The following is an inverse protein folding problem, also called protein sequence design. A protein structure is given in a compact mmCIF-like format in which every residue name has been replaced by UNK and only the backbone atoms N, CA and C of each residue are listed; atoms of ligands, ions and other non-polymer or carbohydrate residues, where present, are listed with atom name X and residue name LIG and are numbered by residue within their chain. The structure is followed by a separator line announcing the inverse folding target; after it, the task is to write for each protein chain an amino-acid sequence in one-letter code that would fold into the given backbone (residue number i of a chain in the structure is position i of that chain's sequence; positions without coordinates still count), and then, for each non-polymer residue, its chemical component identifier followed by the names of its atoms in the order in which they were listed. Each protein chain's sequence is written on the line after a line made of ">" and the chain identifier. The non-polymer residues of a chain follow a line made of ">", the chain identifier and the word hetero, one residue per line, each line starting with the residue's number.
data_IF_556752953511
#
_entry.id   IF_556752953511
#
_cell.length_a   1.000
_cell.length_b   1.000
_cell.length_c   1.000
_cell.angle_alpha   90.00
_cell.angle_beta   90.00
_cell.angle_gamma   90.00
#
_symmetry.space_group_name_H-M   'P 1'
#
loop_
_entity.id
_entity.type
_entity.pdbx_description
1 polymer ?
#
# COMPACT_ATOMS: atom_id res chain seq x y z
N UNK A 1 -94.16 -0.36 5.09
CA UNK A 1 -92.70 -1.07 5.24
C UNK A 1 -92.44 -0.45 3.77
N UNK A 2 -91.32 -0.70 3.74
CA UNK A 2 -90.69 0.11 2.35
C UNK A 2 -90.03 -1.13 1.26
N UNK A 3 -90.38 -1.30 0.67
CA UNK A 3 -90.03 -1.95 -0.68
C UNK A 3 -88.81 -1.84 -0.97
N UNK A 4 -87.70 -2.78 -1.52
CA UNK A 4 -86.65 -2.71 -2.05
C UNK A 4 -87.01 -2.16 -3.71
N UNK A 5 -85.95 -1.12 -3.99
CA UNK A 5 -85.99 -0.63 -5.12
C UNK A 5 -85.74 -1.66 -6.53
N UNK A 6 -85.23 -2.74 -6.76
CA UNK A 6 -84.38 -3.64 -7.18
C UNK A 6 -85.38 -4.84 -7.59
N UNK A 7 -86.61 -4.99 -6.20
CA UNK A 7 -87.02 -6.46 -5.65
C UNK A 7 -88.16 -6.16 -5.28
N UNK A 8 -89.64 -5.83 -6.56
CA UNK A 8 -90.66 -5.08 -5.43
C UNK A 8 -91.43 -6.43 -4.46
N UNK A 9 -90.74 -7.25 -4.55
CA UNK A 9 -91.48 -8.59 -3.67
C UNK A 9 -90.59 -8.24 -2.23
N UNK A 10 -89.85 -7.66 -2.00
CA UNK A 10 -88.50 -7.91 -1.01
C UNK A 10 -88.87 -6.76 -0.06
N UNK A 11 -88.53 -6.47 1.09
CA UNK A 11 -88.63 -5.70 2.02
C UNK A 11 -87.49 -5.22 2.34
N UNK A 12 -87.13 -3.92 1.92
CA UNK A 12 -85.86 -3.07 2.22
C UNK A 12 -85.09 -2.93 3.65
N UNK A 13 -83.59 -3.82 3.99
CA UNK A 13 -83.24 -3.35 5.00
C UNK A 13 -82.05 -2.68 5.02
N UNK A 14 -81.54 -1.64 4.45
CA UNK A 14 -80.99 -0.49 4.14
C UNK A 14 -81.16 0.51 3.23
N UNK A 15 -80.37 1.49 3.04
CA UNK A 15 -80.55 2.30 1.93
C UNK A 15 -78.92 2.27 1.21
N UNK A 16 -78.39 2.81 0.35
CA UNK A 16 -77.44 2.57 -0.09
C UNK A 16 -76.25 4.27 -0.02
N UNK A 17 -75.63 4.00 1.05
CA UNK A 17 -75.37 5.64 1.20
C UNK A 17 -74.10 6.14 0.13
N UNK A 18 -74.64 5.81 -1.52
CA UNK A 18 -74.14 6.26 -2.29
C UNK A 18 -74.92 6.96 -3.30
N UNK A 19 -76.39 5.98 -3.00
CA UNK A 19 -77.35 6.34 -4.49
C UNK A 19 -78.65 6.47 -3.62
N UNK A 20 -78.56 6.47 -2.49
CA UNK A 20 -79.81 6.29 -1.73
C UNK A 20 -80.57 5.34 -1.84
N UNK A 21 -80.92 4.18 -2.53
CA UNK A 21 -81.55 3.45 -3.31
C UNK A 21 -82.23 2.28 -2.23
N UNK A 22 -83.12 2.01 -2.04
CA UNK A 22 -83.60 1.33 -0.99
C UNK A 22 -83.44 -0.65 -1.39
N UNK A 23 -82.18 -1.22 -0.50
CA UNK A 23 -81.73 -2.24 -0.65
C UNK A 23 -82.07 -3.15 0.59
N UNK A 24 -82.42 -4.80 -0.46
CA UNK A 24 -82.71 -5.61 0.44
C UNK A 24 -81.74 -6.59 0.69
N UNK A 25 -81.68 -7.63 1.61
CA UNK A 25 -80.38 -8.65 1.84
C UNK A 25 -79.50 -8.60 0.44
N UNK A 26 -79.88 -9.07 -0.03
CA UNK A 26 -79.14 -9.44 -0.87
C UNK A 26 -78.93 -9.02 -2.22
N UNK A 27 -79.74 -7.13 -2.73
CA UNK A 27 -79.06 -6.61 -2.82
C UNK A 27 -77.83 -5.17 -2.42
N UNK A 28 -77.24 -5.68 -1.11
CA UNK A 28 -75.98 -5.45 -0.22
C UNK A 28 -75.38 -6.11 -0.39
N UNK A 29 -74.46 -5.35 -1.33
CA UNK A 29 -73.14 -5.82 -1.60
C UNK A 29 -71.74 -5.84 -0.60
N UNK A 30 -71.58 -4.55 0.24
CA UNK A 30 -70.72 -4.58 1.25
C UNK A 30 -71.12 -3.55 2.17
N UNK A 31 -70.85 -4.32 3.31
CA UNK A 31 -71.94 -3.73 4.76
C UNK A 31 -70.63 -3.25 5.67
N UNK A 32 -69.99 -2.35 5.92
CA UNK A 32 -68.67 -1.77 6.69
C UNK A 32 -69.63 -1.19 7.58
N UNK A 33 -69.87 -1.44 8.55
CA UNK A 33 -70.20 -1.04 9.93
C UNK A 33 -71.62 -0.30 9.47
N UNK A 34 -71.80 1.34 9.57
CA UNK A 34 -72.62 2.32 8.88
C UNK A 34 -73.11 2.35 7.37
N UNK A 35 -72.06 2.09 6.89
CA UNK A 35 -71.79 1.80 4.78
C UNK A 35 -72.74 0.67 4.32
N UNK A 36 -73.79 0.99 3.82
CA UNK A 36 -74.27 0.40 3.36
C UNK A 36 -74.13 0.68 1.92
N UNK A 37 -73.33 -0.37 1.05
CA UNK A 37 -73.74 -0.02 -0.63
C UNK A 37 -73.99 -0.91 -1.38
N UNK A 38 -74.96 -1.03 -2.55
CA UNK A 38 -75.36 -1.36 -3.88
C UNK A 38 -74.01 -2.00 -4.36
N UNK A 39 -74.43 -2.78 -5.14
CA UNK A 39 -73.30 -3.60 -6.40
C UNK A 39 -72.63 -2.53 -6.83
N UNK A 40 -73.12 -1.99 -7.93
CA UNK A 40 -72.56 -0.40 -8.51
C UNK A 40 -71.82 0.45 -7.65
N UNK A 41 -72.45 0.62 -6.91
CA UNK A 41 -71.54 1.83 -5.94
C UNK A 41 -70.54 1.30 -5.53
N UNK A 42 -70.45 -0.15 -5.11
CA UNK A 42 -69.19 -0.73 -4.30
C UNK A 42 -68.32 -1.11 -5.74
N UNK A 43 -68.71 -1.58 -6.58
CA UNK A 43 -67.61 -1.73 -7.85
C UNK A 43 -66.94 -0.45 -8.34
N UNK A 44 -68.04 0.85 -8.41
CA UNK A 44 -67.34 2.02 -8.28
C UNK A 44 -66.65 2.73 -6.79
N UNK A 45 -66.89 2.16 -6.03
CA UNK A 45 -65.78 2.73 -4.87
C UNK A 45 -63.95 1.88 -5.19
N UNK A 46 -64.65 0.82 -5.51
CA UNK A 46 -63.29 -0.27 -5.30
C UNK A 46 -62.69 0.48 -6.68
N UNK A 47 -63.17 1.18 -7.90
CA UNK A 47 -62.11 1.44 -8.96
C UNK A 47 -61.57 2.68 -8.52
N UNK A 48 -62.39 3.66 -7.66
CA UNK A 48 -61.70 4.60 -7.62
C UNK A 48 -60.39 4.87 -6.33
N UNK A 49 -60.53 3.49 -5.44
CA UNK A 49 -59.08 2.98 -5.14
C UNK A 49 -57.90 2.62 -5.94
N UNK A 50 -58.40 1.74 -6.64
CA UNK A 50 -57.54 1.63 -7.94
C UNK A 50 -56.46 2.67 -8.48
N UNK A 51 -57.23 3.40 -8.89
CA UNK A 51 -56.79 4.70 -9.79
C UNK A 51 -55.59 5.34 -9.21
N UNK A 52 -56.33 5.86 -7.68
CA UNK A 52 -55.52 6.31 -6.22
C UNK A 52 -54.28 5.67 -5.99
N UNK A 53 -54.25 4.02 -6.50
CA UNK A 53 -52.84 3.55 -5.47
C UNK A 53 -52.30 3.42 -7.36
N UNK A 54 -52.71 3.56 -8.39
CA UNK A 54 -52.11 3.35 -10.11
C UNK A 54 -51.09 4.87 -9.70
N UNK A 55 -51.74 5.62 -9.61
CA UNK A 55 -50.61 7.60 -9.46
C UNK A 55 -50.10 7.21 -8.44
N UNK A 56 -50.45 6.87 -7.40
CA UNK A 56 -48.94 6.71 -6.21
C UNK A 56 -47.97 5.93 -6.55
N UNK A 57 -48.26 4.64 -7.21
CA UNK A 57 -47.09 4.00 -7.92
C UNK A 57 -45.94 4.32 -8.53
N UNK A 58 -46.84 5.66 -9.71
CA UNK A 58 -46.33 6.31 -11.17
C UNK A 58 -45.26 7.27 -10.13
N UNK A 59 -45.71 8.33 -9.11
CA UNK A 59 -44.92 8.85 -8.62
C UNK A 59 -43.93 8.58 -7.69
N UNK A 60 -44.08 7.35 -6.94
CA UNK A 60 -43.04 6.28 -6.70
C UNK A 60 -41.78 6.05 -7.83
N UNK A 61 -42.21 5.52 -8.77
CA UNK A 61 -41.12 5.19 -9.31
C UNK A 61 -40.57 6.12 -10.12
N UNK A 62 -41.40 7.67 -10.34
CA UNK A 62 -40.65 8.67 -11.06
C UNK A 62 -39.47 9.38 -9.74
N UNK A 63 -40.19 9.26 -8.49
CA UNK A 63 -38.86 9.28 -7.45
C UNK A 63 -37.80 8.76 -7.70
N UNK A 64 -37.80 7.64 -7.42
CA UNK A 64 -36.54 6.30 -7.85
C UNK A 64 -36.11 6.58 -8.71
N UNK A 65 -36.66 7.02 -10.10
CA UNK A 65 -35.71 6.81 -11.17
C UNK A 65 -35.02 8.49 -11.12
N UNK A 66 -35.45 9.57 -10.60
CA UNK A 66 -34.88 10.54 -9.85
C UNK A 66 -34.10 10.77 -8.87
N UNK A 67 -33.96 9.83 -7.99
CA UNK A 67 -32.79 9.25 -7.32
C UNK A 67 -31.89 8.34 -8.01
N UNK A 68 -32.31 7.92 -8.86
CA UNK A 68 -30.64 6.73 -9.40
C UNK A 68 -30.12 7.59 -10.34
N UNK A 69 -30.31 8.89 -10.60
CA UNK A 69 -29.81 9.95 -11.58
C UNK A 69 -28.69 10.05 -10.10
N UNK A 70 -27.73 9.57 -9.93
CA UNK A 70 -26.73 9.99 -9.14
C UNK A 70 -25.65 10.95 -10.08
N UNK A 71 -25.47 12.36 -9.58
CA UNK A 71 -24.37 13.37 -10.37
C UNK A 71 -23.34 12.28 -11.32
N UNK A 72 -23.22 11.76 -11.79
CA UNK A 72 -21.48 11.24 -12.62
C UNK A 72 -20.96 12.27 -12.37
N UNK A 73 -20.07 11.87 -10.91
CA UNK A 73 -18.39 12.50 -10.54
C UNK A 73 -18.27 11.57 -11.66
N UNK A 74 -17.29 12.59 -12.36
CA UNK A 74 -16.63 12.00 -13.86
C UNK A 74 -15.43 11.87 -12.48
N UNK A 75 -15.30 11.14 -12.07
CA UNK A 75 -14.23 10.19 -11.05
C UNK A 75 -13.51 9.32 -12.00
N UNK A 76 -11.75 10.18 -11.78
CA UNK A 76 -10.47 9.74 -12.55
C UNK A 76 -11.02 8.45 -12.54
N UNK A 77 -11.11 7.93 -14.04
CA UNK A 77 -11.23 5.99 -14.18
C UNK A 77 -10.20 5.54 -13.30
N UNK A 78 -11.15 4.11 -12.88
CA UNK A 78 -9.47 3.22 -12.32
C UNK A 78 -8.17 3.20 -13.03
N UNK A 79 -7.95 3.34 -14.34
CA UNK A 79 -6.85 3.93 -14.86
C UNK A 79 -5.85 5.37 -14.57
N UNK A 80 -6.37 5.89 -14.37
CA UNK A 80 -6.05 7.09 -14.02
C UNK A 80 -5.25 7.14 -12.60
N UNK A 81 -6.34 6.61 -10.96
CA UNK A 81 -5.68 5.86 -10.03
C UNK A 81 -4.71 5.26 -10.21
N UNK A 82 -4.04 4.08 -11.33
CA UNK A 82 -3.10 3.65 -11.63
C UNK A 82 -1.81 4.34 -11.94
N UNK A 83 -2.40 5.33 -13.14
CA UNK A 83 -1.07 6.31 -13.07
C UNK A 83 -0.78 7.17 -11.96
N UNK A 84 -1.05 7.74 -11.23
CA UNK A 84 -0.95 8.22 -10.05
C UNK A 84 0.07 7.67 -9.05
N UNK A 85 -0.53 6.32 -8.96
CA UNK A 85 0.26 5.37 -8.29
C UNK A 85 1.83 4.81 -8.27
N UNK A 86 1.71 5.07 -9.69
CA UNK A 86 2.62 4.19 -10.38
C UNK A 86 3.57 5.43 -10.17
N UNK A 87 3.09 6.74 -10.89
CA UNK A 87 4.14 7.95 -11.31
C UNK A 87 4.88 8.22 -9.75
N UNK A 88 3.99 7.25 -8.94
CA UNK A 88 4.49 8.63 -7.27
C UNK A 88 5.70 7.05 -6.96
N UNK A 89 5.40 5.65 -7.13
CA UNK A 89 6.67 5.17 -7.24
C UNK A 89 7.96 5.13 -7.93
N UNK A 90 7.59 5.53 -8.77
CA UNK A 90 9.06 6.20 -9.67
C UNK A 90 9.88 7.34 -8.86
N UNK A 91 9.06 8.20 -8.49
CA UNK A 91 9.23 9.52 -8.58
C UNK A 91 10.00 9.00 -6.77
N UNK A 92 9.71 8.75 -5.70
CA UNK A 92 9.91 7.88 -4.32
C UNK A 92 11.21 6.97 -4.77
N UNK A 93 11.41 6.35 -5.87
CA UNK A 93 12.68 5.58 -6.21
C UNK A 93 13.73 6.34 -7.01
N UNK A 94 13.39 7.26 -7.99
CA UNK A 94 13.99 8.08 -8.43
C UNK A 94 14.71 9.26 -7.24
N UNK A 95 14.46 9.43 -6.33
CA UNK A 95 14.65 10.37 -5.08
C UNK A 95 15.52 9.71 -4.73
N UNK A 96 15.68 8.47 -4.29
CA UNK A 96 16.75 7.64 -3.52
C UNK A 96 17.75 7.52 -4.16
N UNK A 97 17.90 7.24 -5.42
CA UNK A 97 19.31 7.21 -6.44
C UNK A 97 19.18 8.86 -6.65
N UNK A 98 18.87 9.71 -6.64
CA UNK A 98 19.21 11.20 -6.58
C UNK A 98 20.20 11.67 -5.32
N UNK A 99 19.36 10.95 -4.33
CA UNK A 99 19.65 11.86 -3.18
C UNK A 99 21.35 10.86 -2.52
N UNK A 100 21.31 9.27 -3.20
CA UNK A 100 23.06 8.77 -3.09
C UNK A 100 23.78 9.12 -4.47
N UNK A 101 23.22 9.29 -5.17
CA UNK A 101 24.08 10.30 -6.32
C UNK A 101 25.20 11.40 -6.01
N UNK A 102 23.67 12.40 -5.44
CA UNK A 102 24.29 13.47 -5.23
C UNK A 102 25.06 13.62 -3.96
N UNK A 103 24.82 12.42 -2.70
CA UNK A 103 25.44 12.00 -1.54
C UNK A 103 26.97 11.86 -1.80
N UNK A 104 27.31 11.07 -3.05
CA UNK A 104 28.23 10.34 -3.44
C UNK A 104 29.76 11.42 -3.84
N UNK A 105 28.68 12.18 -4.81
CA UNK A 105 29.55 13.09 -5.43
C UNK A 105 29.88 14.39 -4.52
N UNK A 106 29.42 14.71 -3.69
CA UNK A 106 30.00 15.85 -2.36
C UNK A 106 30.70 15.41 -1.44
N UNK A 107 31.57 14.30 -1.55
CA UNK A 107 32.44 13.72 -0.69
C UNK A 107 32.46 13.94 1.08
N UNK A 108 31.22 13.68 1.19
CA UNK A 108 31.16 14.28 2.91
C UNK A 108 30.57 12.32 3.99
N UNK A 109 30.30 11.54 2.65
CA UNK A 109 29.85 10.10 3.33
C UNK A 109 31.03 9.57 3.70
N UNK A 110 32.42 9.44 4.16
CA UNK A 110 32.81 8.38 4.75
C UNK A 110 32.40 8.63 6.37
N UNK A 111 31.69 8.74 6.95
CA UNK A 111 31.72 8.65 7.95
C UNK A 111 30.00 8.13 8.55
N UNK A 112 29.28 8.11 7.94
CA UNK A 112 27.65 7.37 8.62
C UNK A 112 27.82 6.24 8.42
N UNK A 113 28.60 5.22 7.34
CA UNK A 113 28.52 3.82 7.46
C UNK A 113 29.55 3.45 8.13
N UNK A 114 30.12 3.40 9.39
CA UNK A 114 30.43 2.92 10.21
C UNK A 114 29.81 2.19 11.75
N UNK A 115 29.21 3.05 12.06
CA UNK A 115 28.05 2.33 13.48
C UNK A 115 27.03 1.68 12.76
N UNK A 116 26.47 1.78 12.18
CA UNK A 116 25.05 0.89 11.38
C UNK A 116 25.63 -0.52 10.59
N UNK A 117 27.10 -0.86 10.14
CA UNK A 117 27.69 -1.77 9.55
C UNK A 117 27.99 -2.75 10.88
N UNK A 118 28.74 -2.01 11.99
CA UNK A 118 29.31 -2.87 13.27
C UNK A 118 27.93 -3.24 13.45
N UNK A 119 26.64 -2.73 13.84
CA UNK A 119 25.62 -3.33 14.51
C UNK A 119 25.04 -4.25 13.69
N UNK A 120 24.88 -4.86 12.36
CA UNK A 120 24.11 -5.24 11.39
C UNK A 120 25.29 -6.62 10.97
N UNK A 121 26.95 -6.56 11.08
CA UNK A 121 27.18 -7.49 10.97
C UNK A 121 28.12 -7.67 12.53
N UNK A 122 28.18 -8.58 13.09
CA UNK A 122 29.20 -8.42 14.44
C UNK A 122 30.67 -8.89 13.88
N UNK A 123 31.00 -7.69 12.85
CA UNK A 123 32.73 -7.45 12.29
C UNK A 123 33.85 -6.84 13.43
N UNK A 124 34.35 -7.87 13.73
CA UNK A 124 35.46 -6.98 14.71
C UNK A 124 35.76 -5.89 14.84
N UNK A 125 36.49 -4.87 15.45
CA UNK A 125 37.06 -3.98 15.58
C UNK A 125 38.41 -4.24 14.45
N UNK A 126 38.73 -5.40 14.39
CA UNK A 126 40.08 -5.16 12.92
C UNK A 126 39.74 -5.59 11.68
N UNK A 127 38.61 -6.53 11.79
CA UNK A 127 37.95 -6.66 10.28
C UNK A 127 38.01 -5.10 9.64
N UNK A 128 37.23 -3.79 10.38
CA UNK A 128 37.08 -3.02 10.23
C UNK A 128 37.89 -2.02 9.81
N UNK A 129 39.24 -2.38 10.78
CA UNK A 129 40.72 -1.37 10.17
C UNK A 129 41.42 -2.21 8.70
N UNK A 130 41.52 -3.31 8.95
CA UNK A 130 41.60 -4.16 7.56
C UNK A 130 40.80 -3.84 6.33
N UNK A 131 39.87 -3.43 6.40
CA UNK A 131 38.78 -2.47 5.28
C UNK A 131 38.74 -1.32 5.66
N UNK A 132 39.32 -0.74 6.29
CA UNK A 132 40.10 0.92 5.75
C UNK A 132 41.44 0.95 5.27
N UNK A 133 41.67 0.14 5.73
CA UNK A 133 43.85 0.22 5.47
C UNK A 133 43.45 -0.26 3.66
N UNK A 134 42.43 -1.69 3.05
CA UNK A 134 42.10 -2.06 1.58
C UNK A 134 41.51 -0.96 1.18
N UNK A 135 40.61 -0.17 1.85
CA UNK A 135 40.13 1.14 0.56
C UNK A 135 40.97 1.76 0.82
N UNK A 136 42.09 2.55 1.58
CA UNK A 136 43.23 3.24 1.19
C UNK A 136 44.16 2.93 0.18
N UNK A 137 44.31 1.55 0.16
CA UNK A 137 45.28 1.04 -0.74
C UNK A 137 44.46 0.81 -2.41
N UNK A 138 43.19 0.98 -2.46
CA UNK A 138 42.42 0.90 -3.67
C UNK A 138 42.32 2.57 -4.14
N UNK A 139 42.16 3.24 -3.36
CA UNK A 139 41.97 5.37 -3.72
C UNK A 139 44.05 5.14 -4.09
N UNK A 140 44.62 4.50 -3.66
CA UNK A 140 46.67 4.89 -3.75
C UNK A 140 46.48 4.44 -5.24
N UNK A 141 45.55 3.28 -5.20
CA UNK A 141 45.58 2.48 -7.06
C UNK A 141 45.18 3.25 -8.30
N UNK A 142 44.15 3.83 -7.76
CA UNK A 142 43.43 5.06 -8.70
C UNK A 142 44.15 6.31 -9.57
N UNK A 143 45.10 6.89 -8.03
CA UNK A 143 45.97 7.77 -8.72
C UNK A 143 47.38 7.07 -9.14
N UNK A 144 48.11 6.37 -9.25
CA UNK A 144 49.23 5.53 -8.93
C UNK A 144 49.33 4.60 -10.57
N UNK A 145 48.20 4.07 -11.27
CA UNK A 145 48.41 3.91 -12.58
C UNK A 145 47.87 2.66 -11.90
N UNK A 146 46.73 2.07 -11.02
CA UNK A 146 46.33 0.51 -10.53
C UNK A 146 47.70 -0.52 -9.92
N UNK A 147 48.99 0.63 -9.52
CA UNK A 147 49.63 -0.31 -8.91
C UNK A 147 50.09 0.08 -7.30
N UNK A 148 49.61 -1.17 -6.49
CA UNK A 148 49.51 -0.86 -4.76
C UNK A 148 50.59 -0.36 -4.35
N UNK A 149 50.67 0.20 -3.23
CA UNK A 149 51.82 1.07 -2.34
C UNK A 149 53.10 -0.04 -2.06
N UNK A 150 54.08 0.20 -2.02
CA UNK A 150 55.11 -0.76 -2.06
C UNK A 150 55.07 -1.08 -0.22
N UNK A 151 54.53 -0.15 0.17
CA UNK A 151 54.54 0.19 2.27
C UNK A 151 53.48 0.56 2.27
N UNK A 152 52.98 0.34 3.31
CA UNK A 152 51.44 0.90 4.33
C UNK A 152 51.34 2.37 4.14
N UNK A 153 52.61 2.34 4.82
CA UNK A 153 53.27 3.47 5.26
C UNK A 153 53.35 5.13 3.99
N UNK A 154 53.53 4.91 2.62
CA UNK A 154 52.55 5.48 1.50
C UNK A 154 51.46 6.28 1.75
N UNK A 155 50.55 5.71 2.37
CA UNK A 155 48.77 5.65 2.60
C UNK A 155 48.74 6.59 3.22
N UNK A 156 50.08 7.08 4.55
CA UNK A 156 49.77 8.37 5.39
C UNK A 156 50.55 9.90 5.09
N UNK A 157 50.08 10.73 4.56
CA UNK A 157 48.65 11.41 5.52
C UNK A 157 47.57 11.22 4.32
N UNK A 158 47.92 10.83 3.16
CA UNK A 158 46.74 11.54 2.02
C UNK A 158 45.77 10.92 2.07
N UNK A 159 46.20 9.07 2.30
CA UNK A 159 44.60 8.31 2.20
C UNK A 159 44.15 7.99 3.50
N UNK A 160 45.65 7.77 4.72
CA UNK A 160 44.75 7.33 5.80
C UNK A 160 45.64 8.56 6.61
N UNK A 161 44.90 9.16 8.01
CA UNK A 161 45.41 10.20 8.79
C UNK A 161 46.53 9.09 9.82
N UNK A 162 46.31 7.89 10.00
CA UNK A 162 47.68 6.99 10.78
C UNK A 162 46.79 5.87 10.22
N UNK A 163 47.98 4.72 10.18
CA UNK A 163 48.28 2.85 10.23
C UNK A 163 47.21 2.89 11.33
N UNK A 164 46.23 1.88 11.12
CA UNK A 164 45.50 1.79 12.39
C UNK A 164 46.20 0.32 13.21
N UNK A 165 46.66 -0.30 14.23
CA UNK A 165 46.82 -1.08 14.86
C UNK A 165 46.04 -1.79 15.05
N UNK A 166 46.38 -3.51 15.22
CA UNK A 166 45.38 -4.59 16.09
C UNK A 166 44.84 -4.22 17.17
N UNK A 167 43.51 -3.83 17.83
CA UNK A 167 43.11 -3.63 18.74
C UNK A 167 43.85 -4.80 19.90
N UNK A 168 43.74 -6.24 19.78
CA UNK A 168 43.72 -6.94 20.39
C UNK A 168 45.57 -7.45 20.48
N UNK A 169 46.49 -7.24 19.99
CA UNK A 169 47.50 -7.48 19.29
C UNK A 169 48.35 -6.20 20.21
N UNK A 170 47.79 -5.08 19.60
CA UNK A 170 48.45 -3.98 19.55
C UNK A 170 49.70 -3.77 18.67
N UNK A 171 49.72 -4.90 17.37
CA UNK A 171 50.62 -4.56 16.75
C UNK A 171 50.43 -4.25 14.95
N UNK A 172 51.37 -3.46 14.20
CA UNK A 172 50.40 -3.41 12.65
C UNK A 172 50.34 -4.53 12.13
N UNK A 173 49.39 -4.23 11.17
CA UNK A 173 48.84 -5.44 10.31
C UNK A 173 50.02 -5.79 9.23
N UNK A 174 50.01 -6.99 9.00
CA UNK A 174 51.08 -7.34 7.87
C UNK A 174 50.23 -6.94 6.31
N UNK A 175 51.31 -6.86 5.77
CA UNK A 175 51.14 -6.28 4.39
C UNK A 175 52.03 -6.87 3.38
N UNK A 176 51.42 -6.95 2.04
CA UNK A 176 52.29 -7.88 1.41
C UNK A 176 51.40 -7.57 -0.12
N UNK A 177 52.38 -7.13 -1.12
CA UNK A 177 52.13 -6.60 -2.33
C UNK A 177 52.68 -7.34 -3.32
N UNK A 178 52.01 -8.23 -4.66
CA UNK A 178 52.68 -9.22 -5.11
C UNK A 178 52.01 -8.77 -6.54
N UNK A 179 52.59 -8.44 -7.96
CA UNK A 179 52.02 -8.26 -9.10
C UNK A 179 50.39 -7.64 -9.09
N UNK A 180 50.57 -6.61 -8.98
CA UNK A 180 48.84 -5.68 -9.02
C UNK A 180 47.93 -6.39 -7.71
N UNK A 181 48.56 -7.18 -6.99
CA UNK A 181 47.36 -7.97 -6.08
C UNK A 181 47.98 -7.58 -4.66
N UNK A 182 47.43 -7.66 -3.95
CA UNK A 182 47.69 -7.44 -2.34
C UNK A 182 46.96 -7.71 -1.26
N UNK A 183 47.78 -8.57 -0.12
CA UNK A 183 47.09 -9.00 1.09
C UNK A 183 47.11 -7.94 2.38
N UNK A 184 46.09 -8.27 3.22
CA UNK A 184 46.39 -7.56 4.67
C UNK A 184 45.87 -8.79 5.93
N UNK A 185 47.04 -8.96 6.43
CA UNK A 185 46.55 -10.13 7.42
C UNK A 185 46.79 -9.37 8.86
N UNK A 186 45.77 -9.82 10.37
CA UNK A 186 45.41 -9.34 11.19
C UNK A 186 46.91 -10.41 11.52
N UNK A 187 47.54 -9.95 12.69
CA UNK A 187 48.74 -10.66 13.60
C UNK A 187 48.03 -11.43 14.60
N UNK A 188 46.70 -11.34 14.18
CA UNK A 188 46.24 -12.26 15.55
C UNK A 188 44.98 -12.61 15.18
N UNK A 189 45.04 -13.82 13.53
CA UNK A 189 43.54 -14.03 13.15
C UNK A 189 42.74 -14.95 13.73
N UNK A 190 43.24 -15.93 14.60
CA UNK A 190 42.74 -16.78 15.24
C UNK A 190 41.61 -16.17 16.52
N UNK A 191 42.03 -14.94 17.19
CA UNK A 191 42.00 -14.47 18.16
C UNK A 191 40.37 -13.84 17.65
N UNK A 192 40.05 -13.26 16.71
CA UNK A 192 39.26 -12.45 16.03
C UNK A 192 38.09 -13.49 15.34
N UNK A 193 37.90 -14.85 15.11
CA UNK A 193 37.40 -15.86 14.19
C UNK A 193 37.57 -15.94 13.15
N UNK A 194 38.71 -15.01 12.83
CA UNK A 194 39.32 -14.04 11.21
C UNK A 194 40.20 -14.82 10.27
N UNK A 195 39.54 -14.82 9.24
CA UNK A 195 39.99 -15.41 7.88
C UNK A 195 40.32 -14.55 6.95
N UNK A 196 41.93 -14.77 6.95
CA UNK A 196 42.83 -13.30 5.93
C UNK A 196 41.83 -12.52 4.45
N UNK A 197 42.30 -11.24 4.57
CA UNK A 197 41.36 -10.92 3.32
C UNK A 197 42.30 -10.38 2.48
N UNK A 198 42.00 -10.99 1.28
CA UNK A 198 43.31 -11.18 0.29
C UNK A 198 42.57 -10.19 -1.03
N UNK A 199 43.17 -9.50 -1.75
CA UNK A 199 42.37 -8.86 -3.24
C UNK A 199 42.53 -9.83 -4.29
N UNK A 200 42.02 -10.21 -4.78
CA UNK A 200 42.64 -10.68 -6.10
C UNK A 200 41.57 -10.36 -7.45
N UNK A 201 42.36 -9.28 -8.27
CA UNK A 201 41.35 -8.71 -8.98
C UNK A 201 40.90 -7.91 -8.76
N UNK A 202 40.96 -6.95 -7.76
CA UNK A 202 39.45 -6.13 -7.26
C UNK A 202 38.35 -7.05 -6.78
N UNK A 203 38.37 -7.94 -6.22
CA UNK A 203 37.31 -8.98 -5.29
C UNK A 203 38.28 -9.17 -3.75
N UNK A 204 37.48 -8.43 -3.24
CA UNK A 204 38.00 -9.13 -1.82
C UNK A 204 37.53 -10.50 -1.59
N UNK A 205 38.07 -11.57 -1.10
CA UNK A 205 37.88 -13.11 -0.19
C UNK A 205 38.21 -12.94 0.91
N UNK A 206 37.33 -13.30 1.48
CA UNK A 206 37.72 -14.37 2.85
C UNK A 206 37.76 -15.83 2.71
N UNK A 207 38.74 -16.47 2.88
CA UNK A 207 39.20 -17.79 2.94
C UNK A 207 39.80 -18.36 4.20
N UNK A 208 38.79 -19.73 5.08
CA UNK A 208 38.80 -19.90 6.06
C UNK A 208 40.39 -20.70 5.90
N UNK A 209 41.01 -20.73 7.14
CA UNK A 209 42.51 -21.37 7.54
C UNK A 209 41.55 -23.04 7.34
N UNK A 210 41.99 -23.59 6.41
CA UNK A 210 41.70 -25.35 6.48
C UNK A 210 42.95 -25.84 7.54
N UNK A 211 42.49 -26.24 8.80
CA UNK A 211 43.12 -26.92 9.32
C UNK A 211 44.33 -27.63 9.20
N UNK A 212 45.39 -27.57 9.31
CA UNK A 212 46.62 -28.53 8.94
C UNK A 212 47.24 -29.05 10.01
#
# INVERSE_FOLDING_TARGET
>A
MERCDRHSERIAKGICTSCGDRLCDECISDRRGDIVLCFECAVKATAGDFEKWERKKDAEAEIRRAKIKKPEREGIGGFGWFLIITLSIIALESGIIATDYLVVRRGEISRISSNTITKRYNLDVSSVNMHKISMAIEKYKDGHGGAPPKELSALVPDYLGSIPADPVTGLDYEYLAEDGSYSVTCSAPEAHGMLYLINVNGKLHYKKLEEK
#
